data_IF_092901751545
#
_entry.id   IF_092901751545
#
_cell.length_a   1.000
_cell.length_b   1.000
_cell.length_c   1.000
_cell.angle_alpha   90.00
_cell.angle_beta   90.00
_cell.angle_gamma   90.00
#
_symmetry.space_group_name_H-M   'P 1'
#
loop_
_entity.id
_entity.type
_entity.pdbx_description
1 polymer ?
#
# COMPACT_ATOMS: atom_id res chain seq x y z
N UNK A 1 37.85 -13.50 58.28
CA UNK A 1 39.06 -14.65 58.15
C UNK A 1 38.87 -15.02 56.78
N UNK A 2 39.88 -15.30 55.70
CA UNK A 2 39.83 -15.87 54.50
C UNK A 2 39.06 -15.81 53.55
N UNK A 3 39.29 -14.85 52.76
CA UNK A 3 39.67 -14.44 51.47
C UNK A 3 39.91 -15.67 50.29
N UNK A 4 39.71 -14.93 49.05
CA UNK A 4 40.20 -15.25 47.54
C UNK A 4 39.73 -16.66 47.15
N UNK A 5 39.13 -16.93 45.45
CA UNK A 5 39.96 -16.18 44.58
C UNK A 5 39.10 -16.21 43.36
N UNK A 6 39.10 -15.54 42.71
CA UNK A 6 38.68 -15.78 40.72
C UNK A 6 40.08 -15.59 40.46
N UNK A 7 40.44 -16.25 39.33
CA UNK A 7 41.60 -16.29 39.14
C UNK A 7 41.10 -16.65 37.62
N UNK A 8 41.73 -15.76 36.41
CA UNK A 8 41.73 -15.86 34.86
C UNK A 8 43.15 -16.42 34.51
N UNK A 9 43.04 -17.81 34.26
CA UNK A 9 43.75 -18.27 33.09
C UNK A 9 43.52 -19.61 32.61
N UNK A 10 43.71 -20.18 31.32
CA UNK A 10 44.10 -20.42 30.51
C UNK A 10 44.16 -22.06 30.70
N UNK A 11 43.64 -23.07 29.63
CA UNK A 11 43.71 -24.27 29.68
C UNK A 11 42.28 -24.53 27.79
N UNK A 12 43.19 -24.20 26.78
CA UNK A 12 42.77 -24.81 25.24
C UNK A 12 43.03 -26.62 25.53
N UNK A 13 41.29 -26.98 24.95
CA UNK A 13 41.92 -27.98 23.88
C UNK A 13 40.05 -29.14 24.56
N UNK A 14 39.21 -29.04 23.58
CA UNK A 14 38.75 -29.88 22.94
C UNK A 14 38.34 -29.62 21.50
N UNK A 15 38.25 -29.24 20.27
CA UNK A 15 37.55 -29.59 19.33
C UNK A 15 36.40 -30.71 18.95
N UNK A 16 35.11 -30.26 19.59
CA UNK A 16 34.20 -30.96 19.30
C UNK A 16 33.76 -31.20 18.31
N UNK A 17 33.51 -31.99 17.13
CA UNK A 17 33.08 -31.86 15.67
C UNK A 17 31.22 -31.69 15.89
N UNK A 18 31.18 -30.46 15.55
CA UNK A 18 29.65 -30.29 15.26
C UNK A 18 29.24 -31.30 13.98
N UNK A 19 28.53 -32.65 14.32
CA UNK A 19 28.49 -33.53 12.94
C UNK A 19 26.99 -32.10 12.41
N UNK A 20 27.13 -32.22 11.22
CA UNK A 20 26.18 -31.65 10.48
C UNK A 20 24.64 -32.06 10.99
N UNK A 21 23.74 -31.85 11.56
CA UNK A 21 22.41 -31.85 11.53
C UNK A 21 22.26 -31.38 10.44
N UNK A 22 21.80 -31.77 9.23
CA UNK A 22 20.74 -31.44 8.26
C UNK A 22 19.79 -31.39 8.64
N UNK A 23 19.19 -30.08 9.09
CA UNK A 23 17.69 -29.65 9.29
C UNK A 23 16.73 -29.99 8.83
N UNK A 24 16.05 -31.30 8.96
CA UNK A 24 15.27 -31.72 8.08
C UNK A 24 14.49 -30.15 8.00
N UNK A 25 13.59 -30.32 6.86
CA UNK A 25 12.59 -28.60 6.48
C UNK A 25 11.31 -29.32 7.31
N UNK A 26 11.42 -28.41 8.44
CA UNK A 26 9.88 -28.25 9.31
C UNK A 26 8.90 -28.51 8.36
N UNK A 27 8.54 -29.68 8.04
CA UNK A 27 6.76 -29.80 8.15
C UNK A 27 5.97 -28.79 8.19
N UNK A 28 5.89 -27.68 7.35
CA UNK A 28 4.82 -26.83 7.68
C UNK A 28 3.50 -27.67 8.20
N UNK A 29 3.01 -27.30 9.50
CA UNK A 29 1.56 -27.95 10.21
C UNK A 29 0.48 -27.86 8.66
N UNK A 30 -0.33 -28.30 8.92
CA UNK A 30 -1.56 -27.68 7.80
C UNK A 30 -2.11 -26.99 8.32
N UNK A 31 -2.54 -26.05 7.82
CA UNK A 31 -3.63 -25.17 8.60
C UNK A 31 -4.63 -25.25 8.68
N UNK A 32 -4.65 -24.88 10.15
CA UNK A 32 -6.51 -25.13 10.79
C UNK A 32 -7.12 -24.36 10.38
N UNK A 33 -7.34 -23.61 9.39
CA UNK A 33 -8.40 -23.00 8.58
C UNK A 33 -8.40 -23.44 7.12
N UNK A 34 -10.14 -23.80 7.27
CA UNK A 34 -10.74 -24.53 5.78
C UNK A 34 -10.27 -23.67 4.88
N UNK A 35 -10.33 -23.61 3.54
CA UNK A 35 -9.93 -22.87 2.36
C UNK A 35 -9.84 -24.12 1.32
N UNK A 36 -10.22 -23.72 0.33
CA UNK A 36 -9.95 -24.40 -0.99
C UNK A 36 -8.86 -23.74 -2.09
N UNK A 37 -8.51 -24.99 -2.78
CA UNK A 37 -7.04 -24.91 -3.74
C UNK A 37 -7.44 -25.60 -4.92
N UNK A 38 -8.56 -26.23 -5.09
CA UNK A 38 -8.93 -26.53 -6.43
C UNK A 38 -9.14 -25.13 -7.74
N UNK A 39 -8.65 -24.71 -8.42
CA UNK A 39 -8.85 -23.65 -9.00
C UNK A 39 -10.01 -23.49 -9.66
N UNK A 40 -10.73 -22.57 -9.35
CA UNK A 40 -12.40 -22.72 -10.00
C UNK A 40 -12.05 -20.91 -9.57
N UNK A 41 -12.09 -20.12 -11.30
CA UNK A 41 -12.15 -18.97 -11.00
C UNK A 41 -13.69 -18.10 -10.86
N UNK A 42 -14.79 -19.18 -11.15
CA UNK A 42 -16.08 -18.98 -11.14
C UNK A 42 -16.79 -19.20 -9.71
N UNK A 43 -16.14 -20.10 -8.77
CA UNK A 43 -16.60 -19.78 -7.47
C UNK A 43 -16.57 -19.06 -6.41
N UNK A 44 -17.30 -18.47 -6.05
CA UNK A 44 -17.16 -17.60 -5.10
C UNK A 44 -15.94 -17.92 -3.51
N UNK A 45 -16.06 -18.91 -3.35
CA UNK A 45 -15.89 -19.70 -2.02
C UNK A 45 -14.06 -19.56 -2.49
N UNK A 46 -13.55 -20.32 -3.36
CA UNK A 46 -12.41 -20.22 -4.01
C UNK A 46 -11.71 -18.30 -4.51
N UNK A 47 -12.39 -17.65 -5.14
CA UNK A 47 -12.30 -16.04 -5.25
C UNK A 47 -11.93 -15.73 -3.14
N UNK A 48 -13.15 -15.62 -2.77
CA UNK A 48 -12.77 -15.18 -0.72
C UNK A 48 -11.40 -15.87 -0.52
N UNK A 49 -11.12 -17.38 -0.70
CA UNK A 49 -10.05 -17.88 0.11
C UNK A 49 -8.58 -17.55 -0.52
N UNK A 50 -8.53 -17.61 -2.13
CA UNK A 50 -7.33 -16.89 -2.85
C UNK A 50 -7.15 -15.72 -2.67
N UNK A 51 -7.96 -15.09 -2.47
CA UNK A 51 -7.76 -13.43 -2.32
C UNK A 51 -7.37 -13.08 -1.35
N UNK A 52 -8.11 -13.48 0.06
CA UNK A 52 -7.52 -13.42 1.20
C UNK A 52 -6.19 -13.96 1.19
N UNK A 53 -5.50 -15.50 0.85
CA UNK A 53 -4.35 -15.52 0.91
C UNK A 53 -3.19 -14.67 0.22
N UNK A 54 -4.23 -13.69 -0.23
CA UNK A 54 -3.26 -12.80 -1.20
C UNK A 54 -2.54 -11.69 -0.40
N UNK A 55 -3.59 -11.17 -0.08
CA UNK A 55 -3.86 -10.20 0.73
C UNK A 55 -3.29 -10.09 2.65
N UNK A 56 -3.59 -11.07 2.75
CA UNK A 56 -2.78 -11.39 4.03
C UNK A 56 -2.49 -13.12 4.33
N UNK A 57 -2.36 -13.26 5.75
CA UNK A 57 -2.07 -14.84 6.26
C UNK A 57 -3.74 -15.23 6.83
N UNK A 58 -4.17 -16.56 6.73
CA UNK A 58 -4.81 -16.87 6.98
C UNK A 58 -4.87 -16.99 8.86
N UNK A 59 -3.52 -17.20 9.10
CA UNK A 59 -2.93 -17.36 10.63
C UNK A 59 -3.30 -16.05 11.67
N UNK A 60 -4.03 -15.98 11.59
CA UNK A 60 -4.47 -14.42 12.93
C UNK A 60 -3.33 -14.18 13.94
N UNK A 61 -2.63 -14.75 13.99
CA UNK A 61 -1.70 -14.67 15.28
C UNK A 61 -0.05 -14.17 14.27
N UNK A 62 -0.17 -14.44 13.20
CA UNK A 62 0.88 -13.88 12.05
C UNK A 62 0.36 -11.79 11.23
N UNK A 63 1.33 -11.58 10.98
CA UNK A 63 1.31 -10.59 9.93
C UNK A 63 2.24 -10.34 8.62
N UNK A 64 1.21 -10.07 7.60
CA UNK A 64 1.81 -10.24 6.48
C UNK A 64 2.57 -8.46 6.07
N UNK A 65 3.92 -8.71 5.73
CA UNK A 65 4.22 -7.23 5.15
C UNK A 65 3.94 -7.78 3.84
N UNK A 66 3.59 -6.47 3.18
CA UNK A 66 4.15 -6.09 1.75
C UNK A 66 4.79 -4.51 1.27
N UNK A 67 5.65 -4.99 0.71
CA UNK A 67 6.68 -3.02 -0.02
C UNK A 67 6.32 -3.00 -0.91
N UNK A 68 6.25 -1.86 -1.33
CA UNK A 68 6.41 -0.91 -2.68
C UNK A 68 7.26 -0.07 -2.87
N UNK A 69 7.34 0.15 -3.95
CA UNK A 69 8.77 0.74 -4.71
C UNK A 69 8.08 1.23 -6.18
N UNK A 70 8.39 2.65 -6.48
CA UNK A 70 8.21 3.17 -7.75
C UNK A 70 8.42 4.29 -7.99
N UNK A 71 7.79 5.03 -8.66
CA UNK A 71 7.71 6.56 -9.30
C UNK A 71 6.22 7.19 -9.41
N UNK A 72 6.50 8.25 -9.33
CA UNK A 72 5.48 9.67 -9.34
C UNK A 72 6.08 10.16 -10.26
N UNK A 73 4.91 10.60 -11.58
CA UNK A 73 4.82 11.65 -12.37
C UNK A 73 4.30 12.19 -12.45
N UNK A 74 4.21 14.26 -12.73
CA UNK A 74 3.36 14.52 -12.92
C UNK A 74 3.36 14.63 -14.39
N UNK A 75 1.65 14.83 -15.26
CA UNK A 75 1.39 14.55 -16.33
C UNK A 75 0.44 15.71 -16.68
N UNK A 76 0.72 16.73 -17.39
CA UNK A 76 0.34 18.66 -17.87
C UNK A 76 0.43 18.28 -18.94
N UNK A 77 -0.48 19.25 -19.45
CA UNK A 77 -0.69 19.34 -21.46
C UNK A 77 0.79 20.73 -21.24
N UNK A 78 0.63 20.64 -22.82
CA UNK A 78 1.86 21.03 -23.47
C UNK A 78 3.41 20.74 -23.10
N UNK A 79 3.77 19.69 -22.18
CA UNK A 79 5.10 19.15 -21.69
C UNK A 79 5.14 17.91 -21.81
N UNK A 80 6.50 17.85 -21.58
CA UNK A 80 6.83 16.36 -21.37
C UNK A 80 6.42 15.42 -20.23
N UNK A 81 5.99 14.20 -19.67
CA UNK A 81 5.68 14.14 -18.40
C UNK A 81 7.19 14.08 -17.64
N UNK A 82 6.66 14.61 -16.07
CA UNK A 82 7.73 14.83 -15.75
C UNK A 82 8.04 14.13 -14.89
N UNK A 83 8.98 13.30 -14.28
CA UNK A 83 9.43 12.72 -13.00
C UNK A 83 9.51 13.87 -11.95
N UNK A 84 8.84 13.26 -10.69
CA UNK A 84 8.71 13.99 -9.38
C UNK A 84 9.52 13.23 -8.16
N UNK A 85 9.07 12.63 -7.94
CA UNK A 85 9.58 11.59 -6.95
C UNK A 85 9.82 10.66 -6.87
N UNK A 86 10.46 9.57 -6.58
CA UNK A 86 10.37 8.51 -6.02
C UNK A 86 9.54 7.88 -4.89
N UNK A 87 8.71 6.13 -4.67
CA UNK A 87 7.87 6.16 -4.13
C UNK A 87 8.28 5.17 -3.47
N UNK A 88 7.99 4.76 -1.93
CA UNK A 88 8.91 3.77 -1.01
C UNK A 88 7.77 3.80 -0.14
N UNK A 89 7.34 2.28 0.23
CA UNK A 89 6.38 1.78 1.44
C UNK A 89 5.72 0.78 1.86
N UNK A 90 4.92 0.59 2.96
CA UNK A 90 5.13 -1.06 3.17
C UNK A 90 3.44 -0.72 3.62
N UNK A 91 2.62 -2.14 3.48
CA UNK A 91 1.96 -2.11 4.08
C UNK A 91 2.06 -3.35 5.35
N UNK A 92 1.03 -3.54 6.21
CA UNK A 92 1.23 -4.52 7.19
C UNK A 92 -0.33 -5.14 7.60
N UNK A 93 -0.38 -5.85 7.53
CA UNK A 93 -1.89 -6.95 7.87
C UNK A 93 -1.93 -7.71 8.47
N UNK A 94 -3.18 -8.13 9.22
CA UNK A 94 -3.61 -9.46 9.55
C UNK A 94 -4.87 -9.37 9.03
N UNK A 95 -5.64 -10.86 9.29
CA UNK A 95 -6.34 -11.24 8.92
C UNK A 95 -7.18 -11.79 10.26
N UNK A 96 -8.87 -11.61 10.44
CA UNK A 96 -9.48 -12.32 11.20
C UNK A 96 -10.56 -12.97 10.56
N UNK A 97 -10.86 -14.17 10.65
CA UNK A 97 -11.88 -14.73 10.49
C UNK A 97 -13.37 -14.70 11.04
N UNK A 98 -14.40 -14.60 10.11
CA UNK A 98 -15.40 -13.85 11.14
C UNK A 98 -16.34 -15.15 10.67
N UNK A 99 -17.59 -15.03 11.63
CA UNK A 99 -18.21 -16.39 11.70
C UNK A 99 -19.27 -16.80 10.68
N UNK A 100 -19.14 -15.97 9.33
CA UNK A 100 -19.76 -16.31 8.39
C UNK A 100 -18.86 -17.10 7.54
N UNK A 101 -17.85 -16.93 8.04
CA UNK A 101 -16.73 -17.56 7.01
C UNK A 101 -15.80 -16.61 6.38
N UNK A 102 -16.17 -15.48 6.17
CA UNK A 102 -15.72 -14.52 5.65
C UNK A 102 -14.13 -14.06 6.12
N UNK A 103 -13.35 -13.05 5.73
CA UNK A 103 -12.10 -12.59 6.65
C UNK A 103 -12.18 -11.08 6.46
N UNK A 104 -11.69 -10.58 7.58
CA UNK A 104 -11.54 -9.06 8.11
C UNK A 104 -10.32 -8.68 7.85
N UNK A 105 -10.22 -8.44 7.07
CA UNK A 105 -8.85 -7.25 6.67
C UNK A 105 -8.38 -6.14 7.48
N UNK A 106 -7.61 -6.40 8.38
CA UNK A 106 -6.84 -5.35 9.26
C UNK A 106 -5.72 -4.71 9.06
N UNK A 107 -5.70 -3.41 8.22
CA UNK A 107 -4.52 -2.84 7.17
C UNK A 107 -4.23 -1.81 7.79
N UNK A 108 -2.69 -1.30 7.86
CA UNK A 108 -1.91 -0.22 7.67
C UNK A 108 -1.13 -0.03 7.04
N UNK A 109 -1.11 1.05 6.19
CA UNK A 109 -0.11 1.29 4.85
C UNK A 109 0.80 2.71 5.29
N UNK A 110 1.95 2.54 4.88
CA UNK A 110 2.64 3.68 4.72
C UNK A 110 3.56 4.35 3.66
N UNK A 111 3.32 5.80 3.26
CA UNK A 111 4.47 5.48 1.56
C UNK A 111 5.00 6.69 1.80
N UNK A 112 6.25 6.88 1.62
CA UNK A 112 7.33 8.08 1.94
C UNK A 112 7.52 8.47 0.31
N UNK A 113 8.05 9.88 -0.08
CA UNK A 113 8.30 10.18 -1.16
C UNK A 113 9.98 10.40 -0.90
N UNK A 114 10.92 10.05 -1.96
CA UNK A 114 12.33 10.06 -1.96
C UNK A 114 12.35 11.03 -3.25
N UNK A 115 13.61 12.03 -2.57
CA UNK A 115 14.11 12.57 -3.48
C UNK A 115 14.86 11.73 -4.58
N UNK A 116 14.73 12.45 -6.21
CA UNK A 116 14.91 11.23 -7.43
C UNK A 116 16.46 11.49 -7.29
N UNK A 117 17.26 12.79 -7.21
CA UNK A 117 18.93 12.35 -7.18
C UNK A 117 19.42 12.05 -5.85
N UNK A 118 18.94 12.11 -5.09
CA UNK A 118 20.09 11.64 -3.67
C UNK A 118 19.12 10.30 -2.86
N UNK A 119 18.12 9.61 -3.46
CA UNK A 119 17.40 8.85 -3.06
C UNK A 119 16.81 8.93 -1.20
N UNK A 120 17.08 10.02 -0.91
CA UNK A 120 16.75 10.11 0.57
C UNK A 120 15.48 10.30 1.09
N UNK A 121 14.72 10.34 1.55
CA UNK A 121 13.32 10.58 1.97
C UNK A 121 13.13 11.92 2.43
N UNK A 122 12.00 12.88 2.01
CA UNK A 122 12.18 14.17 1.56
C UNK A 122 11.06 14.63 2.86
N UNK A 123 11.67 15.51 3.35
CA UNK A 123 10.21 16.07 4.55
C UNK A 123 10.02 17.29 3.83
N UNK A 124 10.78 18.34 2.92
CA UNK A 124 10.87 19.09 1.80
C UNK A 124 10.98 18.50 0.91
N UNK A 125 10.00 19.09 -0.34
CA UNK A 125 10.35 19.62 -1.82
C UNK A 125 10.62 20.56 -2.44
N UNK A 126 11.26 20.88 -3.61
CA UNK A 126 11.16 21.88 -4.64
C UNK A 126 9.67 21.56 -5.45
N UNK A 127 8.98 21.99 -5.55
CA UNK A 127 7.61 22.10 -6.22
C UNK A 127 8.28 22.75 -7.97
N UNK A 128 8.55 21.96 -8.71
CA UNK A 128 8.80 22.14 -9.89
C UNK A 128 8.00 23.13 -10.99
N UNK A 129 6.68 22.86 -10.63
CA UNK A 129 5.41 24.00 -11.09
C UNK A 129 5.27 25.22 -10.75
N UNK A 130 5.39 25.55 -9.49
CA UNK A 130 5.40 26.53 -8.52
C UNK A 130 7.02 27.28 -8.05
N UNK A 131 7.69 26.65 -8.42
CA UNK A 131 8.78 27.08 -7.40
C UNK A 131 8.79 27.28 -5.98
N UNK A 132 7.95 26.43 -5.05
CA UNK A 132 8.00 26.55 -3.84
C UNK A 132 8.59 25.48 -3.25
N UNK A 133 9.62 25.65 -2.07
CA UNK A 133 9.20 24.72 -1.47
C UNK A 133 8.94 24.43 -0.54
N UNK A 134 7.96 23.14 -0.66
CA UNK A 134 6.80 22.53 0.01
C UNK A 134 7.34 21.57 1.38
N UNK A 135 6.28 21.62 2.64
CA UNK A 135 6.45 20.40 3.62
C UNK A 135 5.78 19.16 2.80
N UNK A 136 6.58 18.07 2.66
CA UNK A 136 6.04 17.12 2.22
C UNK A 136 5.05 16.31 3.61
N UNK A 137 3.97 15.64 2.79
CA UNK A 137 3.04 14.99 3.66
C UNK A 137 2.90 13.41 2.94
N UNK A 138 3.24 12.10 4.07
CA UNK A 138 3.31 10.73 3.84
C UNK A 138 1.90 10.15 3.48
N UNK A 139 2.02 9.37 2.34
CA UNK A 139 0.65 8.91 2.83
C UNK A 139 0.53 8.13 4.02
N UNK A 140 -0.30 8.12 5.25
CA UNK A 140 -0.73 7.36 5.74
C UNK A 140 -1.90 6.62 6.23
N UNK A 141 -2.64 5.58 5.96
CA UNK A 141 -3.97 4.98 5.87
C UNK A 141 -4.14 4.24 7.30
N UNK A 142 -4.84 4.64 8.45
CA UNK A 142 -4.85 3.90 9.85
C UNK A 142 -6.33 4.15 10.28
N UNK A 143 -7.25 3.20 10.34
CA UNK A 143 -6.69 1.96 9.90
C UNK A 143 -7.36 1.79 8.13
N UNK A 144 -7.21 0.62 7.39
CA UNK A 144 -7.64 0.73 5.85
C UNK A 144 -8.44 -0.67 5.81
N UNK A 145 -9.31 -1.00 6.89
CA UNK A 145 -10.17 -2.27 6.82
C UNK A 145 -11.06 -2.60 5.58
N UNK A 146 -11.08 -3.69 4.96
CA UNK A 146 -12.07 -4.07 4.80
C UNK A 146 -12.87 -5.70 4.92
N UNK A 147 -13.88 -6.18 4.70
CA UNK A 147 -14.42 -7.36 4.71
C UNK A 147 -13.77 -8.36 2.85
N UNK A 148 -13.21 -9.55 3.08
CA UNK A 148 -13.33 -10.18 2.04
C UNK A 148 -14.39 -11.32 2.10
N UNK A 149 -15.57 -11.13 1.49
CA UNK A 149 -16.30 -12.13 1.39
C UNK A 149 -16.91 -13.10 0.07
N UNK A 150 -17.50 -13.99 -0.27
CA UNK A 150 -17.95 -14.67 -1.15
C UNK A 150 -18.99 -13.72 -1.80
N UNK A 151 -19.46 -12.30 -1.98
CA UNK A 151 -20.00 -11.61 -2.48
C UNK A 151 -19.26 -10.30 -2.73
N UNK A 152 -19.26 -9.61 -3.82
CA UNK A 152 -19.07 -8.30 -4.28
C UNK A 152 -19.27 -7.17 -3.00
N UNK A 153 -18.03 -6.80 -2.60
CA UNK A 153 -18.25 -5.24 -1.58
C UNK A 153 -19.58 -4.04 -2.14
N UNK A 154 -20.15 -3.84 -1.36
CA UNK A 154 -21.33 -2.78 -1.13
C UNK A 154 -20.30 -1.18 -1.91
N UNK A 155 -20.97 -0.91 -2.46
CA UNK A 155 -20.45 0.69 -3.05
C UNK A 155 -19.83 1.21 -1.89
N UNK A 156 -18.62 2.07 -1.91
CA UNK A 156 -18.10 2.54 -0.49
C UNK A 156 -19.42 3.78 -0.19
N UNK A 157 -19.47 3.87 1.47
CA UNK A 157 -20.67 4.77 1.64
C UNK A 157 -20.15 6.16 1.69
N UNK A 158 -19.19 6.49 1.23
CA UNK A 158 -18.27 7.98 1.61
C UNK A 158 -19.07 8.83 3.23
N UNK A 159 -19.15 7.84 4.03
CA UNK A 159 -19.46 8.76 5.47
C UNK A 159 -21.01 8.90 5.05
N UNK A 160 -21.70 8.02 4.69
CA UNK A 160 -23.49 8.14 4.56
C UNK A 160 -23.70 8.69 3.54
N UNK A 161 -22.67 9.39 2.31
CA UNK A 161 -23.22 9.96 0.89
C UNK A 161 -23.94 9.40 0.33
N UNK A 162 -22.75 7.90 -0.12
CA UNK A 162 -23.80 6.83 -0.67
C UNK A 162 -24.41 5.98 -0.47
N UNK A 163 -26.13 6.33 -0.66
CA UNK A 163 -27.08 5.35 -0.24
C UNK A 163 -27.26 3.93 -1.02
N UNK A 164 -26.43 3.70 -2.50
CA UNK A 164 -26.85 2.97 -3.44
C UNK A 164 -26.77 1.73 -2.45
N UNK A 165 -27.25 0.85 -2.83
CA UNK A 165 -27.64 -0.50 -2.37
C UNK A 165 -28.04 -1.35 -3.69
N UNK A 166 -26.74 -1.42 -4.70
CA UNK A 166 -26.95 -2.67 -5.58
C UNK A 166 -27.37 -3.93 -5.20
N UNK A 167 -28.18 -5.31 -5.97
CA UNK A 167 -28.74 -6.87 -5.63
C UNK A 167 -26.97 -6.86 -5.52
N UNK A 168 -26.87 -7.72 -4.37
CA UNK A 168 -25.88 -8.52 -3.80
C UNK A 168 -25.28 -9.68 -4.84
N UNK A 169 -23.85 -9.64 -5.55
CA UNK A 169 -23.24 -10.37 -6.90
C UNK A 169 -22.66 -11.43 -5.97
N UNK A 170 -21.89 -12.16 -6.34
CA UNK A 170 -20.75 -13.53 -6.09
C UNK A 170 -19.82 -12.41 -6.40
N UNK A 171 -18.40 -12.63 -5.29
CA UNK A 171 -17.24 -12.31 -5.86
C UNK A 171 -16.41 -13.16 -6.72
N UNK A 172 -16.62 -12.22 -7.79
CA UNK A 172 -15.67 -13.05 -9.09
C UNK A 172 -14.57 -11.92 -9.57
N UNK A 173 -13.58 -12.76 -9.54
CA UNK A 173 -12.72 -11.46 -9.73
C UNK A 173 -11.79 -11.78 -11.11
N UNK A 174 -11.02 -10.64 -11.70
CA UNK A 174 -10.24 -11.18 -12.93
C UNK A 174 -8.83 -11.79 -12.57
N UNK A 175 -9.59 -12.75 -12.60
CA UNK A 175 -8.32 -14.08 -12.71
C UNK A 175 -7.84 -14.12 -14.13
N UNK A 176 -6.75 -14.69 -14.05
CA UNK A 176 -6.33 -15.45 -15.67
C UNK A 176 -5.19 -16.19 -15.41
N UNK A 177 -4.96 -17.42 -16.31
CA UNK A 177 -4.26 -18.17 -16.47
C UNK A 177 -2.94 -17.48 -17.03
N UNK A 178 -1.29 -17.50 -17.06
CA UNK A 178 -0.51 -17.21 -17.56
C UNK A 178 0.31 -18.03 -17.87
N UNK A 179 1.31 -17.38 -19.11
CA UNK A 179 3.07 -18.17 -19.29
C UNK A 179 3.94 -18.68 -17.63
N UNK A 180 4.39 -19.63 -18.04
CA UNK A 180 5.29 -20.13 -17.25
C UNK A 180 4.50 -20.55 -15.88
N UNK A 181 3.28 -21.16 -15.58
CA UNK A 181 2.80 -21.32 -14.91
C UNK A 181 2.60 -20.79 -13.58
N UNK A 182 2.18 -19.73 -14.28
CA UNK A 182 1.81 -18.31 -13.54
C UNK A 182 0.32 -17.70 -13.38
N UNK A 183 -0.23 -17.33 -12.60
CA UNK A 183 -1.63 -16.96 -12.25
C UNK A 183 -1.76 -15.46 -12.06
N UNK A 184 -2.90 -14.78 -12.78
CA UNK A 184 -2.56 -13.22 -12.40
C UNK A 184 -4.08 -13.10 -11.55
N UNK A 185 -4.10 -11.69 -11.27
CA UNK A 185 -5.11 -11.22 -10.65
C UNK A 185 -4.97 -9.52 -11.28
N UNK A 186 -5.97 -9.39 -11.55
CA UNK A 186 -6.36 -7.47 -11.94
C UNK A 186 -7.15 -7.29 -10.99
N UNK A 187 -6.95 -5.59 -10.01
CA UNK A 187 -8.00 -5.17 -9.87
C UNK A 187 -7.66 -4.28 -9.81
N UNK A 188 -9.21 -3.36 -9.92
CA UNK A 188 -9.17 -2.06 -10.30
C UNK A 188 -10.53 -1.66 -9.20
N UNK A 189 -10.14 -0.02 -8.80
CA UNK A 189 -11.26 0.84 -7.99
C UNK A 189 -11.07 1.78 -9.09
N UNK A 190 -11.92 2.76 -9.31
CA UNK A 190 -12.08 3.79 -10.19
C UNK A 190 -13.42 4.73 -9.69
N UNK A 191 -12.63 6.08 -8.65
CA UNK A 191 -12.98 6.78 -7.80
C UNK A 191 -13.85 7.90 -8.33
N UNK A 192 -15.21 8.65 -8.07
CA UNK A 192 -15.45 9.99 -7.69
C UNK A 192 -16.17 10.19 -6.71
N UNK A 193 -16.31 10.98 -6.08
CA UNK A 193 -16.53 11.16 -4.68
C UNK A 193 -16.25 12.93 -4.18
N UNK A 194 -17.52 13.18 -3.56
CA UNK A 194 -16.92 14.39 -3.13
C UNK A 194 -15.54 14.96 -2.36
N UNK A 195 -14.71 15.74 -2.62
CA UNK A 195 -13.08 16.26 -1.88
C UNK A 195 -13.56 16.17 -0.69
N UNK A 196 -12.52 15.94 0.24
CA UNK A 196 -12.82 16.34 1.47
C UNK A 196 -11.86 17.46 1.71
N UNK A 197 -11.16 18.36 1.15
CA UNK A 197 -10.36 19.20 0.64
C UNK A 197 -11.13 20.01 0.41
N UNK A 198 -12.82 20.64 0.49
CA UNK A 198 -13.22 21.65 -0.20
C UNK A 198 -12.52 23.10 -0.54
N UNK A 199 -13.00 23.38 -2.31
CA UNK A 199 -11.83 24.65 -2.47
C UNK A 199 -12.26 25.44 -2.20
N UNK A 200 -13.20 26.00 -1.63
CA UNK A 200 -13.58 27.71 -0.48
C UNK A 200 -12.43 27.39 0.66
N UNK A 201 -12.33 26.49 1.42
CA UNK A 201 -11.43 26.53 2.53
C UNK A 201 -9.85 26.64 1.75
N UNK A 202 -9.87 25.00 1.54
CA UNK A 202 -8.17 24.68 0.54
C UNK A 202 -7.84 25.12 -0.42
N UNK A 203 -7.78 26.29 -0.58
CA UNK A 203 -7.60 27.30 -2.25
C UNK A 203 -6.14 25.96 -3.18
N UNK A 204 -5.34 26.03 -1.90
CA UNK A 204 -4.07 25.85 -3.03
C UNK A 204 -3.79 24.29 -2.83
N UNK A 205 -5.09 23.54 -1.90
CA UNK A 205 -4.46 22.04 -1.57
C UNK A 205 -5.70 21.23 -2.35
N UNK A 206 -7.03 21.74 -2.78
CA UNK A 206 -7.96 21.52 -3.49
C UNK A 206 -7.57 21.40 -4.83
N UNK A 207 -7.93 19.73 -5.60
CA UNK A 207 -8.10 19.59 -6.87
C UNK A 207 -9.80 20.08 -7.21
N UNK A 208 -10.43 20.67 -6.44
CA UNK A 208 -12.01 20.66 -7.00
C UNK A 208 -12.75 20.20 -6.08
N UNK A 209 -14.51 20.45 -6.01
CA UNK A 209 -15.50 19.57 -5.24
C UNK A 209 -15.31 18.09 -5.06
N UNK A 210 -14.87 17.57 -6.01
CA UNK A 210 -14.90 16.68 -6.08
C UNK A 210 -13.77 15.68 -6.49
N UNK A 211 -13.25 14.65 -5.74
CA UNK A 211 -11.87 13.73 -5.79
C UNK A 211 -12.14 12.93 -7.02
N UNK A 212 -11.24 12.60 -7.94
CA UNK A 212 -11.54 11.71 -9.05
C UNK A 212 -9.50 10.55 -8.61
N UNK A 213 -9.66 9.58 -8.57
CA UNK A 213 -8.71 8.47 -8.31
C UNK A 213 -9.29 7.40 -8.86
N UNK A 214 -8.11 6.54 -9.46
CA UNK A 214 -8.20 5.70 -9.96
C UNK A 214 -7.40 4.57 -9.78
N UNK A 215 -7.32 3.45 -9.15
CA UNK A 215 -5.83 2.48 -8.96
C UNK A 215 -6.04 1.19 -9.44
N UNK A 216 -5.05 0.53 -10.14
CA UNK A 216 -4.79 -0.55 -10.56
C UNK A 216 -3.44 -1.48 -10.69
N UNK A 217 -4.30 -2.53 -10.06
CA UNK A 217 -3.31 -3.70 -9.55
C UNK A 217 -2.89 -4.79 -10.19
N UNK A 218 -1.88 -5.54 -10.48
CA UNK A 218 -1.70 -6.67 -11.30
C UNK A 218 -1.11 -7.52 -10.19
N UNK A 219 -1.56 -8.40 -9.92
CA UNK A 219 -0.80 -9.53 -8.40
C UNK A 219 -0.03 -10.74 -10.03
N UNK A 220 0.88 -11.01 -9.42
CA UNK A 220 1.76 -12.03 -10.44
C UNK A 220 2.32 -13.60 -9.13
N UNK A 221 1.44 -14.64 -9.41
CA UNK A 221 1.65 -15.44 -7.97
C UNK A 221 2.18 -16.97 -9.00
N UNK A 222 2.43 -17.80 -8.50
CA UNK A 222 2.63 -19.36 -8.95
C UNK A 222 1.83 -20.21 -8.93
N UNK A 223 1.27 -20.82 -9.88
CA UNK A 223 0.57 -21.83 -9.88
C UNK A 223 0.12 -22.71 -8.72
N UNK A 224 1.71 -23.04 -8.50
CA UNK A 224 2.01 -24.30 -7.30
C UNK A 224 1.56 -23.59 -5.89
N UNK A 225 1.60 -22.43 -5.91
CA UNK A 225 1.37 -21.25 -4.14
C UNK A 225 0.16 -21.56 -3.97
N UNK A 226 -0.85 -21.29 -5.39
CA UNK A 226 -2.46 -21.26 -5.39
C UNK A 226 -2.53 -22.49 -4.91
N UNK A 227 -2.67 -23.37 -5.58
CA UNK A 227 -2.68 -24.81 -4.86
C UNK A 227 -2.58 -25.63 -3.51
N UNK A 228 -1.59 -24.84 -3.13
CA UNK A 228 -0.43 -25.50 -1.61
C UNK A 228 -1.37 -25.73 -0.63
N UNK A 229 -2.14 -26.62 -0.59
CA UNK A 229 -3.11 -26.46 1.16
C UNK A 229 -2.07 -26.26 2.10
N UNK A 230 -1.06 -26.09 2.26
CA UNK A 230 -0.13 -25.94 3.57
C UNK A 230 0.24 -24.69 3.37
N UNK A 231 0.02 -23.52 2.53
CA UNK A 231 0.49 -22.27 2.25
C UNK A 231 -0.34 -20.63 2.63
N UNK A 232 -0.51 -20.71 3.68
CA UNK A 232 -2.08 -20.03 4.61
C UNK A 232 -1.64 -18.09 3.68
N UNK A 233 -0.79 -17.92 3.26
CA UNK A 233 -0.26 -16.63 2.45
C UNK A 233 0.55 -16.99 1.37
N UNK A 234 -0.10 -16.57 0.44
CA UNK A 234 0.85 -17.11 -1.27
C UNK A 234 1.68 -15.45 -1.68
N UNK A 235 2.78 -16.12 -1.69
CA UNK A 235 3.80 -15.04 -2.08
C UNK A 235 3.36 -14.31 -3.73
N UNK A 236 3.43 -13.10 -3.93
CA UNK A 236 3.11 -12.58 -5.13
C UNK A 236 4.41 -11.34 -5.28
N UNK A 237 4.62 -11.17 -6.62
CA UNK A 237 4.92 -10.06 -6.80
C UNK A 237 4.21 -8.78 -7.89
N UNK A 238 3.99 -7.76 -8.19
CA UNK A 238 2.87 -7.17 -8.91
C UNK A 238 3.70 -5.39 -9.68
N UNK A 239 2.43 -4.85 -9.94
CA UNK A 239 2.37 -3.80 -10.33
C UNK A 239 1.22 -2.94 -10.35
N UNK A 240 1.45 -1.83 -9.37
CA UNK A 240 0.22 -0.65 -9.18
C UNK A 240 0.56 0.80 -9.84
N UNK A 241 -0.64 0.69 -10.35
CA UNK A 241 -0.52 2.14 -11.14
C UNK A 241 -1.97 3.16 -10.61
N UNK A 242 -1.43 4.12 -10.13
CA UNK A 242 -2.43 4.99 -9.64
C UNK A 242 -2.40 6.75 -10.29
N UNK A 243 -3.99 6.92 -11.13
CA UNK A 243 -4.20 7.98 -11.13
C UNK A 243 -4.60 8.75 -10.26
N UNK A 244 -4.05 10.17 -9.79
CA UNK A 244 -4.86 10.93 -8.86
C UNK A 244 -4.52 12.16 -8.83
N UNK A 245 -5.45 13.64 -8.67
CA UNK A 245 -5.02 15.14 -8.74
C UNK A 245 -3.94 14.73 -8.09
N UNK A 246 -2.80 16.11 -8.31
CA UNK A 246 -1.95 16.89 -7.85
C UNK A 246 -2.23 16.78 -6.41
N UNK A 247 -0.85 16.08 -5.32
CA UNK A 247 -1.29 15.64 -4.04
C UNK A 247 -1.74 17.11 -3.46
N UNK A 248 -2.22 17.06 -2.18
CA UNK A 248 -2.62 18.34 -1.50
C UNK A 248 -1.23 19.26 -1.17
N UNK A 249 0.01 18.06 -0.30
CA UNK A 249 0.86 19.28 0.09
C UNK A 249 1.83 19.75 -1.15
N UNK A 250 1.60 19.40 -2.20
CA UNK A 250 1.55 20.10 -3.40
C UNK A 250 1.52 21.38 -3.54
N UNK A 251 0.37 22.08 -2.85
CA UNK A 251 0.07 23.74 -3.00
C UNK A 251 -0.03 23.58 -4.70
N UNK A 252 -0.83 22.79 -5.16
CA UNK A 252 -1.26 22.68 -6.82
C UNK A 252 -2.68 23.26 -7.06
N UNK A 253 -3.47 23.59 -6.15
CA UNK A 253 -4.64 24.15 -6.26
C UNK A 253 -5.33 22.93 -7.12
N UNK A 254 -6.62 23.64 -8.40
CA UNK A 254 -6.74 23.11 -9.55
C UNK A 254 -6.22 23.38 -10.63
N UNK A 255 -4.77 23.36 -10.63
CA UNK A 255 -3.87 23.49 -11.53
C UNK A 255 -4.54 22.42 -12.84
N UNK A 256 -4.39 22.41 -14.02
CA UNK A 256 -4.53 21.62 -14.82
C UNK A 256 -3.06 20.13 -14.98
N UNK A 257 -3.84 18.97 -15.47
CA UNK A 257 -3.36 17.97 -14.72
C UNK A 257 -3.31 17.16 -13.45
N UNK A 258 -1.83 16.40 -13.26
CA UNK A 258 -2.49 15.42 -12.25
C UNK A 258 -1.29 14.72 -12.33
N UNK A 259 -1.28 13.46 -11.25
CA UNK A 259 -0.01 12.45 -10.85
C UNK A 259 -0.51 11.03 -11.78
N UNK A 260 0.59 10.34 -11.93
CA UNK A 260 0.32 8.78 -12.43
C UNK A 260 1.60 8.04 -11.30
N UNK A 261 1.11 7.73 -10.75
CA UNK A 261 2.22 6.37 -10.13
C UNK A 261 2.11 5.32 -10.91
N UNK A 262 3.76 4.64 -10.94
CA UNK A 262 4.18 3.42 -11.76
C UNK A 262 5.15 3.03 -10.91
N UNK A 263 4.24 1.92 -10.31
CA UNK A 263 4.95 1.44 -9.08
C UNK A 263 5.16 -0.51 -9.31
N UNK A 264 5.81 -0.77 -8.85
CA UNK A 264 5.71 -2.58 -8.40
C UNK A 264 5.52 -2.89 -6.58
N UNK A 265 4.61 -3.70 -6.39
CA UNK A 265 5.00 -4.13 -5.69
C UNK A 265 5.01 -5.71 -4.93
N UNK A 266 4.53 -6.24 -3.69
CA UNK A 266 4.48 -7.63 -3.51
C UNK A 266 4.83 -7.84 -1.90
N UNK A 267 4.61 -9.03 -1.64
CA UNK A 267 4.71 -9.73 -0.07
C UNK A 267 6.20 -9.70 -0.01
N UNK A 268 6.45 -9.42 1.38
CA UNK A 268 7.48 -9.30 1.66
C UNK A 268 7.84 -10.38 3.11
N UNK A 269 8.62 -11.52 2.45
CA UNK A 269 8.51 -13.10 3.64
C UNK A 269 9.71 -12.33 4.87
N UNK A 270 10.39 -11.71 4.54
CA UNK A 270 11.26 -10.81 5.77
C UNK A 270 10.84 -10.47 6.69
N UNK A 271 9.46 -9.76 6.66
CA UNK A 271 8.53 -9.17 7.48
C UNK A 271 9.48 -7.46 7.40
N UNK A 272 9.42 -6.92 8.48
CA UNK A 272 9.54 -5.57 9.06
C UNK A 272 11.69 -6.12 8.85
N UNK A 273 12.47 -6.93 8.60
CA UNK A 273 13.56 -6.85 8.31
C UNK A 273 14.36 -6.70 6.87
N UNK A 274 12.95 -7.29 6.10
CA UNK A 274 12.96 -7.18 4.85
C UNK A 274 12.85 -5.21 4.11
N UNK A 275 12.49 -4.74 4.66
CA UNK A 275 12.76 -2.97 4.90
C UNK A 275 13.70 -2.30 4.78
N UNK A 276 13.87 -1.52 3.93
CA UNK A 276 14.53 -0.49 4.02
C UNK A 276 14.98 0.31 5.54
N UNK A 277 16.00 0.15 5.83
CA UNK A 277 16.39 0.74 7.13
C UNK A 277 15.98 2.31 7.49
N UNK A 278 16.13 2.67 6.87
CA UNK A 278 15.02 4.40 6.97
C UNK A 278 14.23 4.61 6.73
N UNK A 279 13.10 3.57 5.95
CA UNK A 279 11.89 3.58 5.83
C UNK A 279 11.01 2.93 7.33
N UNK A 280 12.09 2.24 7.96
CA UNK A 280 11.63 1.80 9.33
C UNK A 280 11.67 2.80 10.33
N UNK A 281 12.91 3.31 10.29
CA UNK A 281 13.07 4.38 11.05
C UNK A 281 12.13 5.66 11.18
N UNK A 282 12.23 6.04 9.42
CA UNK A 282 10.71 7.28 9.50
C UNK A 282 9.24 6.99 10.31
N UNK A 283 8.94 5.60 9.78
CA UNK A 283 7.40 5.05 10.61
C UNK A 283 7.60 4.71 12.08
N UNK A 284 8.54 4.49 12.22
CA UNK A 284 8.94 4.51 13.87
C UNK A 284 8.84 5.99 14.31
N UNK A 285 9.33 7.12 13.73
CA UNK A 285 9.59 8.16 14.21
C UNK A 285 8.13 9.08 14.23
N UNK A 286 6.75 8.11 13.40
CA UNK A 286 5.35 8.60 13.33
C UNK A 286 5.19 8.10 14.63
N UNK A 287 5.12 6.66 14.50
CA UNK A 287 4.87 5.75 15.76
C UNK A 287 5.09 4.31 15.56
N UNK A 288 5.63 3.38 16.27
CA UNK A 288 5.82 2.43 16.15
C UNK A 288 4.59 1.29 15.74
N UNK A 289 3.42 1.69 16.12
CA UNK A 289 2.02 1.29 15.45
C UNK A 289 2.13 0.69 13.80
N UNK A 290 2.63 2.14 13.60
CA UNK A 290 2.81 1.58 11.96
C UNK A 290 3.73 0.60 11.44
N UNK A 291 4.47 -0.18 12.31
CA UNK A 291 5.31 -1.47 12.15
C UNK A 291 4.62 -2.53 12.53
N UNK A 292 3.02 -2.36 12.99
CA UNK A 292 2.11 -3.00 13.47
C UNK A 292 1.24 -3.55 12.68
N UNK A 293 0.59 -4.59 11.98
CA UNK A 293 -0.86 -4.53 11.62
C UNK A 293 -1.45 -4.30 13.21
N UNK A 294 -2.87 -3.75 12.59
CA UNK A 294 -4.21 -3.02 14.00
C UNK A 294 -4.55 -4.74 14.32
N UNK A 295 -4.72 -4.79 15.88
CA UNK A 295 -5.21 -6.04 16.42
C UNK A 295 -6.68 -5.97 16.55
N UNK A 296 -7.35 -5.35 16.23
CA UNK A 296 -9.03 -4.84 16.66
C UNK A 296 -9.55 -3.98 15.32
N UNK A 297 -10.84 -4.24 15.06
CA UNK A 297 -11.33 -3.84 13.93
C UNK A 297 -11.88 -2.20 14.60
N UNK A 298 -11.29 -1.18 13.95
CA UNK A 298 -11.79 0.18 14.64
C UNK A 298 -12.06 0.89 12.74
N UNK A 299 -12.24 1.98 13.18
CA UNK A 299 -12.77 2.84 12.03
C UNK A 299 -13.64 4.52 12.10
N UNK A 300 -13.35 5.08 11.35
CA UNK A 300 -13.84 4.81 9.82
C UNK A 300 -12.38 4.23 9.01
N UNK A 301 -12.34 3.55 7.51
CA UNK A 301 -11.40 3.07 7.47
C UNK A 301 -11.15 5.09 6.35
N UNK A 302 -10.17 5.71 6.18
CA UNK A 302 -10.15 6.77 5.27
C UNK A 302 -9.08 6.88 4.48
N UNK A 303 -9.20 7.72 3.23
CA UNK A 303 -7.93 7.80 2.61
C UNK A 303 -7.22 8.57 2.67
N UNK A 304 -6.36 8.57 2.24
CA UNK A 304 -5.27 9.72 2.51
C UNK A 304 -5.55 11.47 2.73
N UNK A 305 -6.71 11.52 1.81
CA UNK A 305 -7.33 13.11 1.54
C UNK A 305 -8.03 13.51 2.50
N UNK A 306 -8.96 12.56 3.79
CA UNK A 306 -9.62 12.75 4.51
C UNK A 306 -8.62 12.66 5.48
N UNK A 307 -7.52 11.75 6.17
CA UNK A 307 -6.94 11.66 6.93
C UNK A 307 -5.55 13.88 6.76
N UNK A 308 -5.46 13.78 5.35
CA UNK A 308 -4.61 15.36 5.21
C UNK A 308 -6.07 16.52 5.74
N UNK A 309 -6.87 16.08 5.69
CA UNK A 309 -8.17 17.50 6.07
C UNK A 309 -8.40 17.30 7.49
N UNK A 310 -7.79 16.10 8.10
CA UNK A 310 -7.76 16.42 9.87
C UNK A 310 -6.73 16.61 10.38
N UNK A 311 -5.57 16.01 9.66
CA UNK A 311 -4.08 16.44 10.10
C UNK A 311 -3.75 17.96 10.12
N UNK A 312 -3.88 18.17 8.75
CA UNK A 312 -3.69 19.26 8.33
C UNK A 312 -4.14 20.76 8.68
N UNK A 313 -3.62 21.89 8.26
CA UNK A 313 -4.23 23.18 8.53
C UNK A 313 -3.92 23.95 6.58
N UNK A 314 -5.46 24.39 6.17
CA UNK A 314 -5.17 25.42 4.68
C UNK A 314 -3.60 25.78 4.96
N UNK A 315 -3.29 25.72 4.00
CA UNK A 315 -1.91 26.95 3.33
C UNK A 315 -2.84 27.77 3.39
N UNK A 316 -1.49 29.19 3.53
CA UNK A 316 -1.79 30.50 3.25
C UNK A 316 -2.03 30.85 2.11
N UNK A 317 -3.22 31.70 1.43
CA UNK A 317 -3.20 32.04 0.07
C UNK A 317 -2.46 33.68 -0.09
N UNK A 318 -1.23 33.70 -0.90
CA UNK A 318 -0.48 34.84 -1.13
C UNK A 318 -1.37 35.79 -1.69
N UNK A 319 -1.43 37.06 -1.99
CA UNK A 319 -2.24 37.79 -2.33
C UNK A 319 -1.97 38.10 -4.17
N UNK A 320 -2.52 37.78 -5.02
CA UNK A 320 -3.11 37.45 -6.55
C UNK A 320 -2.40 36.04 -6.92
N UNK A 321 -2.28 34.95 -5.81
CA UNK A 321 -2.00 33.85 -6.35
C UNK A 321 -3.42 33.21 -7.34
N UNK A 322 -2.45 32.52 -7.76
CA UNK A 322 -3.33 31.61 -9.13
C UNK A 322 -2.91 30.03 -9.20
N UNK A 323 -3.48 29.17 -9.58
CA UNK A 323 -3.55 27.42 -9.17
C UNK A 323 -1.94 27.69 -11.20
N UNK A 324 -1.47 27.15 -10.79
CA UNK A 324 0.48 26.90 -12.33
C UNK A 324 -0.48 26.53 -13.59
N UNK A 325 -0.13 27.35 -14.63
CA UNK A 325 -0.59 27.05 -15.60
C UNK A 325 0.26 26.02 -16.66
N UNK A 326 -0.19 24.95 -17.61
CA UNK A 326 0.71 24.04 -18.43
C UNK A 326 1.54 25.56 -19.36
N UNK A 327 2.96 25.25 -19.86
CA UNK A 327 2.74 25.80 -21.50
C UNK A 327 2.17 26.24 -22.32
N UNK A 328 2.25 26.99 -23.02
CA UNK A 328 1.08 27.19 -24.09
C UNK A 328 1.43 25.79 -24.83
N UNK A 329 0.20 25.89 -26.05
CA UNK A 329 0.32 24.60 -27.10
C UNK A 329 2.17 24.87 -28.13
N UNK A 330 2.16 23.88 -28.48
CA UNK A 330 3.44 23.92 -29.24
C UNK A 330 2.42 24.04 -30.67
N UNK A 331 3.11 25.13 -31.61
CA UNK A 331 2.81 25.53 -32.48
C UNK A 331 3.65 24.87 -33.59
N UNK A 332 3.08 23.83 -34.46
CA UNK A 332 4.04 23.38 -35.28
C UNK A 332 3.79 24.31 -36.63
N UNK A 333 5.41 24.33 -37.30
CA UNK A 333 5.22 25.09 -38.52
C UNK A 333 3.99 24.92 -39.80
N UNK A 334 3.20 25.69 -40.46
CA UNK A 334 2.43 25.12 -41.43
C UNK A 334 2.76 24.15 -42.12
N UNK A 335 2.00 23.07 -42.87
CA UNK A 335 2.56 22.27 -43.63
C UNK A 335 2.72 22.83 -45.23
#
# INVERSE_FOLDING_TARGET
>A
MKDLLITRRQGLGLAAVAAGTVAAPALAAKSKIPFTTDIDFKNPKWNRDTFARLEGNLDPTKQKFGWIKGRAVGVRENERVRPLFDVEGFSVVRLKRLEDGSFRKLLREIVFYRDLETGKIMDSWKNPYTNETVRVVPIANDPFNFTIGEYAPEPPSYGGLNKDKPPRRPLLLDWEHAPNDMILLNTAIDLFYPNALQPEKWVRESSGAMNRVSEYFTYYMKRADVVNPNLTHIPHVGAWSRITPWLPWMLMGQAPGHISYVCSYGSLDAGEQGLAPDIVAAARAMDEKWLHAPTEDYGPSLSSLENYAREQTPAPVPPGWTPPQPPAPVKLPGK
#
